data_IF_017294778230
#
_entry.id   IF_017294778230
#
_cell.length_a   1.000
_cell.length_b   1.000
_cell.length_c   1.000
_cell.angle_alpha   90.00
_cell.angle_beta   90.00
_cell.angle_gamma   90.00
#
_symmetry.space_group_name_H-M   'P 1'
#
loop_
_entity.id
_entity.type
_entity.pdbx_description
1 polymer ?
#
# COMPACT_ATOMS: atom_id res chain seq x y z
N UNK A 1 42.76 7.59 6.59
CA UNK A 1 41.69 8.07 7.64
C UNK A 1 41.11 9.18 6.97
N UNK A 2 40.28 9.50 5.79
CA UNK A 2 39.65 11.01 5.38
C UNK A 2 38.74 11.26 6.80
N UNK A 3 38.62 12.05 7.37
CA UNK A 3 37.24 12.44 8.23
C UNK A 3 35.56 12.48 7.05
N UNK A 4 34.52 11.93 7.61
CA UNK A 4 33.37 12.14 7.21
C UNK A 4 32.89 13.49 7.67
N UNK A 5 32.85 14.56 6.92
CA UNK A 5 31.76 15.89 7.56
C UNK A 5 30.16 15.52 7.64
N UNK A 6 30.21 15.28 8.99
CA UNK A 6 29.10 15.18 9.48
C UNK A 6 28.55 16.45 9.11
N UNK A 7 27.73 16.34 8.28
CA UNK A 7 26.74 17.59 8.83
C UNK A 7 25.53 18.00 9.28
N UNK A 8 26.38 19.00 10.44
CA UNK A 8 26.02 18.70 12.08
C UNK A 8 24.23 19.50 11.86
N UNK A 9 23.37 19.69 10.75
CA UNK A 9 22.24 20.07 11.04
C UNK A 9 21.24 18.58 10.86
N UNK A 10 21.95 17.75 10.66
CA UNK A 10 20.89 16.55 10.11
C UNK A 10 20.32 16.38 11.75
N UNK A 11 18.68 16.16 11.21
CA UNK A 11 18.10 15.17 12.57
C UNK A 11 18.03 14.17 12.04
N UNK A 12 18.56 13.60 11.02
CA UNK A 12 18.75 11.56 10.64
C UNK A 12 20.07 11.15 10.71
N UNK A 13 19.98 10.35 11.52
CA UNK A 13 21.06 9.23 11.30
C UNK A 13 20.92 8.98 10.42
N UNK A 14 22.43 8.22 9.47
CA UNK A 14 22.24 7.68 8.49
C UNK A 14 23.18 6.15 9.33
N UNK A 15 22.46 5.80 9.75
CA UNK A 15 23.30 4.35 10.13
C UNK A 15 22.09 3.25 10.08
N UNK A 16 22.65 1.87 9.57
CA UNK A 16 21.50 0.65 9.59
C UNK A 16 20.65 0.87 11.09
N UNK A 17 18.85 0.30 10.49
CA UNK A 17 18.42 0.53 11.61
C UNK A 17 18.24 -1.20 12.39
N UNK A 18 18.46 -1.43 13.36
CA UNK A 18 17.95 -3.12 14.27
C UNK A 18 17.39 -3.15 15.05
N UNK A 19 15.98 -2.45 14.79
CA UNK A 19 15.05 -2.26 15.79
C UNK A 19 14.40 -3.89 15.76
N UNK A 20 14.36 -4.14 14.35
CA UNK A 20 13.86 -5.28 14.26
C UNK A 20 11.82 -5.58 13.95
N UNK A 21 11.64 -3.97 13.91
CA UNK A 21 9.98 -3.42 13.54
C UNK A 21 9.89 -3.88 12.32
N UNK A 22 8.61 -4.25 12.35
CA UNK A 22 8.13 -5.04 11.08
C UNK A 22 7.00 -3.96 10.93
N UNK A 23 7.17 -3.03 10.14
CA UNK A 23 6.18 -1.32 10.26
C UNK A 23 4.92 -2.16 8.28
N UNK A 24 4.30 -2.43 8.39
CA UNK A 24 3.45 -2.59 7.28
C UNK A 24 1.99 -1.11 7.42
N UNK A 25 2.47 -0.48 5.86
CA UNK A 25 1.13 0.17 5.86
C UNK A 25 0.67 0.07 4.86
N UNK A 26 -0.87 0.35 4.92
CA UNK A 26 -2.04 0.13 4.27
C UNK A 26 -2.32 1.58 3.42
N UNK A 27 -2.46 0.90 1.73
CA UNK A 27 -2.85 1.99 0.91
C UNK A 27 -3.60 3.15 1.06
N UNK A 28 -4.77 2.72 1.80
CA UNK A 28 -5.93 3.89 2.74
C UNK A 28 -5.06 4.97 3.31
N UNK A 29 -4.29 4.51 3.68
CA UNK A 29 -3.21 5.52 4.74
C UNK A 29 -2.64 6.55 3.85
N UNK A 30 -1.79 5.81 3.10
CA UNK A 30 -1.60 7.00 1.61
C UNK A 30 -2.07 7.63 1.09
N UNK A 31 -3.47 7.01 0.22
CA UNK A 31 -4.45 8.07 -0.21
C UNK A 31 -5.03 8.81 0.61
N UNK A 32 -5.13 8.51 2.25
CA UNK A 32 -5.09 9.87 2.71
C UNK A 32 -4.76 11.20 3.17
N UNK A 33 -3.09 10.90 3.15
CA UNK A 33 -2.14 11.56 2.84
C UNK A 33 -2.22 12.73 1.84
N UNK A 34 -1.89 11.76 0.63
CA UNK A 34 -2.19 12.63 -0.86
C UNK A 34 -3.58 13.45 -1.01
N UNK A 35 -4.58 12.64 -0.82
CA UNK A 35 -5.60 14.14 -0.37
C UNK A 35 -5.71 14.91 0.32
N UNK A 36 -5.04 14.83 1.85
CA UNK A 36 -4.77 16.06 2.85
C UNK A 36 -3.94 17.03 1.87
N UNK A 37 -3.02 16.41 1.28
CA UNK A 37 -2.12 17.80 0.77
C UNK A 37 -2.35 18.17 -0.38
N UNK A 38 -3.06 17.80 -1.32
CA UNK A 38 -3.80 18.20 -2.11
C UNK A 38 -4.94 19.04 -2.39
N UNK A 39 -5.31 18.95 -1.16
CA UNK A 39 -6.78 20.04 -0.70
C UNK A 39 -5.97 20.94 -0.29
N UNK A 40 -5.01 20.77 0.78
CA UNK A 40 -4.67 21.38 1.13
C UNK A 40 -3.85 22.90 0.46
N UNK A 41 -2.96 22.61 -0.40
CA UNK A 41 -2.31 23.34 -1.90
C UNK A 41 -3.64 23.94 -2.59
N UNK A 42 -4.56 23.09 -2.77
CA UNK A 42 -5.80 24.02 -3.39
C UNK A 42 -6.36 25.20 -2.66
N UNK A 43 -6.54 24.88 -1.39
CA UNK A 43 -7.21 25.97 -0.89
C UNK A 43 -6.20 27.49 0.05
N UNK A 44 -4.91 26.91 0.21
CA UNK A 44 -4.27 28.21 0.39
C UNK A 44 -3.47 28.60 -0.62
N UNK A 45 -3.57 28.05 -1.93
CA UNK A 45 -3.42 29.07 -3.14
C UNK A 45 -1.59 28.82 -3.53
N UNK A 46 -1.00 29.46 -4.54
CA UNK A 46 0.17 29.33 -5.12
C UNK A 46 1.17 30.31 -4.21
N UNK A 47 2.02 29.55 -3.83
CA UNK A 47 3.49 30.52 -2.52
C UNK A 47 3.10 30.56 -1.34
N UNK A 48 2.60 29.85 -0.79
CA UNK A 48 2.86 29.57 0.44
C UNK A 48 3.38 28.37 1.18
N UNK A 49 4.54 28.55 1.86
CA UNK A 49 4.53 26.88 2.38
C UNK A 49 3.30 26.33 3.22
N UNK A 50 3.25 24.90 2.71
CA UNK A 50 2.04 24.04 2.78
C UNK A 50 2.82 23.29 4.14
N UNK A 51 2.25 23.34 5.25
CA UNK A 51 2.33 22.23 6.19
C UNK A 51 1.07 21.10 6.68
N UNK A 52 1.50 20.15 6.42
CA UNK A 52 0.39 19.06 6.75
C UNK A 52 1.27 17.90 8.02
N UNK A 53 -0.16 17.95 8.76
CA UNK A 53 0.50 17.03 9.72
C UNK A 53 -0.28 16.08 9.96
N UNK A 54 -0.57 15.44 10.09
CA UNK A 54 -1.73 13.92 10.48
C UNK A 54 -1.31 13.04 11.67
N UNK A 55 -2.56 12.44 12.02
CA UNK A 55 -2.09 11.00 13.14
C UNK A 55 -2.28 10.05 12.14
N UNK A 56 -1.10 8.89 12.75
CA UNK A 56 -1.22 7.42 11.93
C UNK A 56 -2.04 6.48 12.98
N UNK A 57 -2.83 6.05 12.74
CA UNK A 57 -3.82 5.03 13.38
C UNK A 57 -3.50 3.19 13.05
N UNK A 58 -3.47 2.58 13.81
CA UNK A 58 -3.65 1.04 13.58
C UNK A 58 -3.26 0.23 14.85
N UNK A 59 -2.74 -0.83 14.56
CA UNK A 59 -2.60 -1.90 15.69
C UNK A 59 -1.01 -2.32 15.44
N UNK A 60 -0.42 -2.50 16.76
CA UNK A 60 0.64 -2.95 17.33
C UNK A 60 0.66 -4.49 17.87
N UNK A 61 0.98 -5.08 17.39
CA UNK A 61 0.63 -6.41 18.09
C UNK A 61 3.07 -6.93 18.86
N UNK A 62 3.34 -6.51 19.34
CA UNK A 62 4.54 -6.79 19.75
C UNK A 62 5.45 -5.81 18.68
N UNK A 63 6.36 -7.00 18.06
CA UNK A 63 7.11 -6.01 16.87
C UNK A 63 6.77 -5.62 15.52
N UNK A 64 5.20 -6.22 15.39
CA UNK A 64 4.40 -6.26 14.28
C UNK A 64 3.66 -5.13 14.31
N UNK A 65 3.96 -4.03 13.40
CA UNK A 65 3.08 -2.46 13.39
C UNK A 65 2.50 -2.31 12.30
N UNK A 66 1.04 -2.21 11.97
CA UNK A 66 -0.03 -2.00 11.51
C UNK A 66 -0.67 -0.54 11.04
N UNK A 67 -0.21 -0.35 9.93
CA UNK A 67 -1.24 1.21 9.73
C UNK A 67 -2.16 1.40 8.96
N UNK A 68 -3.11 1.65 9.41
CA UNK A 68 -4.44 1.21 8.73
C UNK A 68 -5.38 2.16 8.31
N UNK A 69 -5.29 3.54 9.16
CA UNK A 69 -5.96 4.22 8.86
C UNK A 69 -5.11 5.57 9.12
N UNK A 70 -5.36 6.83 8.83
CA UNK A 70 -4.81 8.42 9.33
C UNK A 70 -6.15 9.37 9.31
N UNK A 71 -5.57 10.10 10.13
CA UNK A 71 -6.65 11.44 10.19
C UNK A 71 -5.93 12.95 10.39
N UNK A 72 -6.39 13.59 10.04
CA UNK A 72 -5.74 14.90 10.01
C UNK A 72 -5.49 15.87 11.19
N UNK A 73 -4.42 16.69 11.93
CA UNK A 73 -3.99 16.94 12.93
C UNK A 73 -4.76 18.52 12.75
N UNK A 74 -4.91 19.33 13.61
CA UNK A 74 -4.84 20.81 14.00
C UNK A 74 -3.79 21.05 14.88
N UNK A 75 -3.18 22.43 14.38
CA UNK A 75 -1.97 23.07 14.35
C UNK A 75 -2.11 24.43 14.46
N UNK A 76 -1.05 25.17 15.01
CA UNK A 76 -0.62 26.54 15.17
C UNK A 76 0.30 26.46 14.88
N UNK A 77 1.02 27.38 14.21
CA UNK A 77 2.21 28.61 13.28
C UNK A 77 2.71 29.23 14.82
N UNK A 78 3.89 29.39 15.30
CA UNK A 78 4.31 30.42 15.75
C UNK A 78 4.98 31.56 14.95
N UNK A 79 5.28 32.28 15.86
CA UNK A 79 6.30 33.24 14.93
C UNK A 79 7.34 33.37 14.45
N UNK A 80 8.08 31.92 15.68
CA UNK A 80 9.42 31.94 15.09
C UNK A 80 9.50 30.20 13.81
N UNK A 81 8.17 30.17 13.84
CA UNK A 81 8.16 28.95 12.73
C UNK A 81 8.20 27.65 13.42
N UNK A 82 7.91 27.72 14.19
CA UNK A 82 7.62 25.92 15.35
C UNK A 82 6.03 25.75 14.86
N UNK A 83 5.71 24.55 15.05
CA UNK A 83 4.41 23.83 14.68
C UNK A 83 4.04 23.59 16.21
N UNK A 84 2.84 24.08 16.83
CA UNK A 84 2.35 23.79 18.40
C UNK A 84 0.85 22.59 17.66
N UNK A 85 0.74 21.41 17.91
CA UNK A 85 -0.47 20.92 17.90
C UNK A 85 -1.45 20.80 19.03
N UNK A 86 -2.19 21.44 18.61
CA UNK A 86 -3.87 21.68 19.76
C UNK A 86 -4.30 20.07 20.13
N UNK A 87 -3.98 20.00 21.17
CA UNK A 87 -4.14 18.63 22.13
C UNK A 87 -5.94 18.69 22.57
N UNK A 88 -5.91 19.05 22.44
CA UNK A 88 -7.73 19.24 22.80
C UNK A 88 -8.26 18.65 21.10
N UNK A 89 -8.02 18.93 20.14
CA UNK A 89 -8.32 18.56 18.92
C UNK A 89 -8.06 17.33 18.34
N UNK A 90 -6.66 16.65 18.77
CA UNK A 90 -5.93 15.83 19.19
C UNK A 90 -6.83 14.64 20.26
N UNK A 91 -6.76 14.80 21.57
CA UNK A 91 -7.52 13.77 22.35
C UNK A 91 -9.09 13.65 22.26
N UNK A 92 -9.77 14.61 21.19
CA UNK A 92 -11.11 14.53 20.89
C UNK A 92 -11.63 13.57 19.88
N UNK A 93 -10.50 13.81 19.16
CA UNK A 93 -10.58 12.66 17.76
C UNK A 93 -10.39 11.25 17.87
N UNK A 94 -8.82 11.56 18.94
CA UNK A 94 -8.65 9.96 19.01
C UNK A 94 -9.72 9.18 19.87
N UNK A 95 -10.27 9.86 20.50
CA UNK A 95 -11.61 9.51 21.22
C UNK A 95 -12.93 9.01 19.88
N UNK A 96 -13.02 9.95 18.97
CA UNK A 96 -14.02 10.01 18.10
C UNK A 96 -13.32 8.63 17.30
N UNK A 97 -12.35 8.59 17.28
CA UNK A 97 -11.57 7.13 16.32
C UNK A 97 -11.86 5.74 17.01
N UNK A 98 -11.63 5.89 18.52
CA UNK A 98 -11.84 4.79 19.46
C UNK A 98 -12.93 4.42 19.61
N UNK A 99 -13.92 4.67 19.03
CA UNK A 99 -15.46 4.59 19.14
C UNK A 99 -15.91 3.37 17.86
N UNK A 100 -15.34 3.59 17.01
CA UNK A 100 -15.58 3.27 15.43
C UNK A 100 -14.81 1.96 15.76
N UNK A 101 -12.95 1.88 15.85
CA UNK A 101 -11.93 1.28 15.88
C UNK A 101 -11.25 1.08 16.99
N UNK A 102 -11.97 0.73 18.05
CA UNK A 102 -11.91 0.41 19.29
C UNK A 102 -10.09 -0.31 19.60
N UNK A 103 -9.89 -1.28 18.41
CA UNK A 103 -8.80 -1.64 18.20
C UNK A 103 -7.35 -0.98 17.79
N UNK A 104 -7.76 0.07 17.46
CA UNK A 104 -6.70 1.02 16.94
C UNK A 104 -6.27 1.89 17.81
N UNK A 105 -4.90 2.02 17.96
CA UNK A 105 -4.52 2.78 18.98
C UNK A 105 -3.25 4.21 17.72
N UNK A 106 -2.84 5.24 18.31
CA UNK A 106 -1.86 6.18 17.49
C UNK A 106 -0.85 5.46 17.47
N UNK A 107 -0.47 5.38 16.44
CA UNK A 107 0.89 4.65 16.27
C UNK A 107 2.04 5.86 16.25
N UNK A 108 2.01 7.19 15.55
CA UNK A 108 2.52 7.46 14.57
C UNK A 108 1.96 8.82 14.39
N UNK A 109 2.82 9.97 13.07
CA UNK A 109 2.81 10.56 12.45
C UNK A 109 3.05 11.33 11.06
N UNK A 110 2.11 12.10 10.52
CA UNK A 110 2.93 12.09 9.20
C UNK A 110 2.81 13.37 9.22
N UNK A 111 3.97 13.74 7.98
CA UNK A 111 4.24 15.43 7.22
C UNK A 111 4.67 14.87 5.89
N UNK A 112 4.56 16.51 5.14
CA UNK A 112 5.10 16.49 3.96
C UNK A 112 6.38 16.86 3.49
N UNK A 113 7.42 16.39 3.22
CA UNK A 113 8.54 16.99 2.74
C UNK A 113 9.88 16.19 2.22
N UNK A 114 10.69 16.39 2.01
CA UNK A 114 11.83 15.83 1.03
C UNK A 114 12.58 15.26 2.67
N UNK A 115 12.77 15.65 3.99
CA UNK A 115 13.92 15.37 5.33
C UNK A 115 13.18 15.54 6.56
N UNK A 116 13.55 14.95 7.18
CA UNK A 116 12.88 15.81 8.42
C UNK A 116 14.19 16.74 8.91
N UNK A 117 13.66 18.03 9.18
CA UNK A 117 13.88 19.39 10.04
C UNK A 117 13.63 19.62 11.52
N UNK A 118 14.63 20.08 12.04
CA UNK A 118 14.14 20.62 13.85
C UNK A 118 12.89 21.01 14.02
N UNK A 119 11.82 21.45 12.81
CA UNK A 119 10.54 21.26 13.29
C UNK A 119 9.37 20.29 13.67
N UNK A 120 10.27 19.22 12.97
CA UNK A 120 9.93 17.51 13.01
C UNK A 120 9.86 17.21 14.08
N UNK A 121 11.24 17.39 14.54
CA UNK A 121 11.78 17.13 16.13
C UNK A 121 10.57 17.52 17.23
N UNK A 122 10.67 19.05 17.09
CA UNK A 122 9.75 19.75 17.86
C UNK A 122 8.26 19.01 18.23
N UNK A 123 7.61 18.67 16.60
CA UNK A 123 6.52 17.77 16.53
C UNK A 123 6.24 16.43 17.36
N UNK A 124 7.67 16.05 16.98
CA UNK A 124 7.56 14.63 17.80
C UNK A 124 7.95 14.56 18.96
N UNK A 125 7.76 15.51 19.99
CA UNK A 125 8.36 15.87 21.39
C UNK A 125 7.44 16.11 22.19
N UNK A 126 6.18 16.82 20.98
CA UNK A 126 4.53 17.49 21.93
C UNK A 126 4.14 15.33 21.42
N UNK A 127 3.98 15.13 20.43
CA UNK A 127 3.58 13.22 20.19
C UNK A 127 4.01 12.62 21.21
N UNK A 128 4.93 12.51 21.67
CA UNK A 128 5.61 11.51 22.34
C UNK A 128 5.11 11.43 24.12
N UNK A 129 4.11 12.53 24.22
CA UNK A 129 3.47 12.48 25.11
C UNK A 129 1.90 11.30 25.41
N UNK A 130 1.84 11.21 23.67
CA UNK A 130 0.59 10.54 23.86
C UNK A 130 1.13 8.58 22.94
N UNK A 131 2.18 8.52 22.67
CA UNK A 131 3.34 7.07 22.39
C UNK A 131 4.87 7.56 22.49
N UNK A 132 5.31 6.48 23.44
CA UNK A 132 6.56 6.84 24.01
C UNK A 132 7.83 6.81 22.58
N UNK A 133 7.50 6.23 21.69
CA UNK A 133 8.16 6.10 20.37
C UNK A 133 7.06 6.04 19.15
N UNK A 134 6.41 6.86 19.07
CA UNK A 134 5.93 7.39 17.75
C UNK A 134 6.71 6.91 16.22
N UNK A 135 5.96 6.15 15.42
CA UNK A 135 6.71 6.34 13.84
C UNK A 135 6.34 7.38 13.65
N UNK A 136 7.36 7.84 12.55
CA UNK A 136 7.51 9.41 11.52
C UNK A 136 7.01 8.76 10.41
N UNK A 137 5.81 9.29 9.72
CA UNK A 137 6.02 9.39 7.96
C UNK A 137 6.22 10.54 7.37
N UNK A 138 6.96 10.65 6.55
CA UNK A 138 7.34 11.48 5.62
C UNK A 138 7.06 11.08 4.21
N UNK A 139 6.32 12.07 3.16
CA UNK A 139 5.67 12.36 1.99
C UNK A 139 6.60 13.34 1.09
N UNK A 140 7.22 12.48 0.27
CA UNK A 140 7.86 13.65 -1.15
C UNK A 140 6.75 14.12 -1.97
N UNK A 141 6.41 15.23 -2.36
CA UNK A 141 5.11 15.25 -3.59
C UNK A 141 5.92 15.56 -4.51
N UNK A 142 7.56 15.95 -4.68
CA UNK A 142 8.02 16.68 -5.43
C UNK A 142 9.35 15.08 -6.17
N UNK A 143 9.09 14.18 -5.50
CA UNK A 143 10.31 13.17 -5.54
C UNK A 143 9.08 12.38 -6.79
N UNK A 144 10.16 12.50 -7.78
CA UNK A 144 9.75 11.37 -9.10
C UNK A 144 10.27 9.90 -9.06
N UNK A 145 8.95 9.30 -8.87
CA UNK A 145 9.04 8.31 -8.60
C UNK A 145 9.23 7.48 -9.84
N UNK A 146 10.86 6.54 -9.69
CA UNK A 146 11.59 5.86 -10.60
C UNK A 146 11.04 4.06 -10.74
N UNK A 147 11.23 3.69 -11.38
CA UNK A 147 11.14 1.99 -11.37
C UNK A 147 11.89 1.11 -10.09
N UNK A 148 13.13 1.92 -9.93
CA UNK A 148 13.84 1.37 -8.70
C UNK A 148 13.27 2.00 -7.43
N UNK A 149 12.69 3.11 -6.94
CA UNK A 149 11.86 3.79 -5.95
C UNK A 149 10.49 4.28 -6.58
N UNK A 150 9.80 2.65 -5.78
CA UNK A 150 8.69 2.50 -5.81
C UNK A 150 7.84 3.54 -5.50
N UNK A 151 7.76 4.37 -4.19
CA UNK A 151 6.90 5.37 -3.34
C UNK A 151 7.56 6.24 -3.28
N UNK A 152 7.53 7.40 -3.37
CA UNK A 152 7.85 8.85 -2.20
C UNK A 152 7.79 8.87 -0.82
N UNK A 153 7.64 7.92 0.14
CA UNK A 153 7.94 7.85 1.29
C UNK A 153 9.16 7.40 1.84
N UNK A 154 9.30 7.89 3.02
CA UNK A 154 9.79 7.40 4.53
C UNK A 154 9.54 7.32 6.10
N UNK A 155 9.73 6.24 6.06
CA UNK A 155 9.30 5.72 7.28
C UNK A 155 10.61 6.30 8.66
N UNK A 156 10.29 7.03 9.50
CA UNK A 156 11.27 6.55 10.22
C UNK A 156 10.81 6.26 11.71
N UNK A 157 11.60 6.06 12.82
CA UNK A 157 11.82 5.60 14.27
C UNK A 157 12.49 6.87 15.00
N UNK A 158 11.84 6.88 16.27
CA UNK A 158 12.30 8.08 17.17
C UNK A 158 13.67 7.37 17.97
N UNK A 159 14.77 7.70 18.21
CA UNK A 159 15.48 7.67 19.04
C UNK A 159 16.69 8.47 19.23
N UNK A 160 17.24 8.33 21.06
CA UNK A 160 17.79 9.09 21.48
C UNK A 160 19.33 8.84 21.18
N UNK A 161 20.01 9.50 20.75
CA UNK A 161 21.77 9.98 20.26
C UNK A 161 21.90 10.69 21.49
N UNK A 162 23.59 10.90 21.58
CA UNK A 162 24.08 11.69 22.40
C UNK A 162 24.87 12.80 21.34
N UNK A 163 24.45 14.06 20.87
CA UNK A 163 25.09 14.73 20.18
C UNK A 163 25.50 16.28 21.05
N UNK A 164 26.79 16.49 20.72
CA UNK A 164 27.50 17.38 21.65
C UNK A 164 27.67 17.07 23.30
N UNK A 165 27.19 15.77 23.43
CA UNK A 165 27.36 15.79 25.02
C UNK A 165 25.94 15.93 25.64
N UNK A 166 24.86 15.83 24.60
CA UNK A 166 23.27 16.32 25.38
C UNK A 166 22.38 15.30 25.04
N UNK A 167 21.54 14.52 25.40
CA UNK A 167 20.72 13.57 24.57
C UNK A 167 19.72 14.18 23.97
N UNK A 168 19.49 13.85 22.65
CA UNK A 168 18.67 14.31 21.82
C UNK A 168 17.87 13.56 21.32
N UNK A 169 16.71 13.65 21.05
CA UNK A 169 15.93 13.33 19.54
C UNK A 169 15.99 13.12 18.60
N UNK A 170 16.43 12.25 17.66
CA UNK A 170 16.60 12.36 16.35
C UNK A 170 15.99 10.87 15.33
N UNK A 171 15.81 10.82 13.75
CA UNK A 171 15.26 9.92 12.98
C UNK A 171 15.81 9.11 12.20
N UNK A 172 15.43 7.66 12.74
CA UNK A 172 16.80 6.24 11.71
C UNK A 172 15.60 6.16 11.37
N UNK A 173 16.15 5.92 9.75
CA UNK A 173 15.36 5.61 8.40
C UNK A 173 14.77 3.65 8.83
N UNK A 174 13.79 3.40 8.97
CA UNK A 174 12.67 2.43 8.81
C UNK A 174 12.64 1.60 7.82
N UNK A 175 12.84 0.41 7.69
CA UNK A 175 11.93 -0.10 6.27
C UNK A 175 10.68 -0.65 6.58
N UNK A 176 9.52 -0.39 5.21
CA UNK A 176 8.19 -1.16 5.56
C UNK A 176 7.87 -1.69 4.40
N UNK A 177 6.97 -2.27 4.44
CA UNK A 177 6.18 -2.88 3.99
C UNK A 177 4.94 -2.52 3.40
N UNK A 178 4.49 -2.38 1.76
CA UNK A 178 3.20 -1.90 1.59
C UNK A 178 2.04 -2.89 1.67
N UNK A 179 1.10 -3.26 2.58
CA UNK A 179 0.19 -4.69 3.10
C UNK A 179 -1.11 -4.00 2.74
N UNK A 180 -1.87 -5.13 1.39
CA UNK A 180 -2.77 -4.65 1.29
C UNK A 180 -3.51 -5.66 1.84
N UNK A 181 -5.05 -5.84 2.11
CA UNK A 181 -6.00 -6.50 2.78
C UNK A 181 -6.87 -6.58 1.61
N UNK A 182 -7.56 -7.99 1.44
CA UNK A 182 -8.51 -8.12 -0.01
C UNK A 182 -9.63 -7.33 -0.71
N UNK A 183 -10.27 -6.84 0.25
CA UNK A 183 -10.91 -6.07 -0.62
C UNK A 183 -10.03 -4.56 -0.74
N UNK A 184 -9.21 -4.44 -0.11
CA UNK A 184 -7.95 -2.58 -0.71
C UNK A 184 -7.09 -3.30 -1.58
N UNK A 185 -6.96 -4.48 -2.08
CA UNK A 185 -6.38 -4.85 -3.06
C UNK A 185 -7.22 -4.52 -3.92
N UNK A 186 -8.23 -4.94 -4.49
CA UNK A 186 -8.91 -5.04 -5.17
C UNK A 186 -9.64 -3.81 -5.86
N UNK A 187 -10.06 -2.72 -4.49
CA UNK A 187 -9.74 -1.48 -4.72
C UNK A 187 -8.69 -0.35 -5.14
N UNK A 188 -7.54 -0.63 -5.17
CA UNK A 188 -6.41 -0.16 -5.36
C UNK A 188 -6.64 -0.41 -7.00
N UNK A 189 -6.69 -1.53 -7.09
CA UNK A 189 -6.30 -2.36 -8.67
C UNK A 189 -7.33 -1.84 -9.63
N UNK A 190 -8.76 -1.85 -8.96
CA UNK A 190 -9.36 -0.88 -9.91
C UNK A 190 -9.21 0.59 -9.81
N UNK A 191 -8.76 1.28 -9.28
CA UNK A 191 -8.69 2.70 -8.98
C UNK A 191 -7.50 2.96 -9.96
N UNK A 192 -5.99 2.39 -9.27
CA UNK A 192 -5.47 2.15 -10.77
C UNK A 192 -5.56 2.10 -12.06
N UNK A 193 -6.46 0.91 -12.68
CA UNK A 193 -6.55 0.76 -14.09
C UNK A 193 -8.06 1.36 -14.79
N UNK A 194 -8.93 2.18 -13.24
CA UNK A 194 -10.01 3.21 -14.30
C UNK A 194 -9.62 4.30 -15.22
N UNK A 195 -8.43 4.28 -14.91
CA UNK A 195 -8.33 5.43 -16.21
C UNK A 195 -7.59 4.79 -17.30
N UNK A 196 -7.68 3.45 -17.72
CA UNK A 196 -7.10 2.63 -18.70
C UNK A 196 -8.48 1.82 -19.21
N UNK A 197 -9.46 1.27 -18.11
CA UNK A 197 -10.55 0.87 -18.54
C UNK A 197 -11.42 1.17 -19.48
N UNK A 198 -11.70 1.29 -20.45
CA UNK A 198 -12.58 1.44 -21.33
C UNK A 198 -14.11 0.39 -21.01
N UNK A 199 -15.26 1.07 -20.90
CA UNK A 199 -16.40 0.71 -20.88
C UNK A 199 -16.29 -0.68 -21.48
N UNK A 200 -16.33 -1.59 -21.30
CA UNK A 200 -16.66 -3.47 -22.34
C UNK A 200 -15.70 -4.25 -21.87
N UNK A 201 -14.44 -4.28 -21.20
CA UNK A 201 -13.24 -4.85 -21.27
C UNK A 201 -13.55 -6.29 -20.01
N UNK A 202 -13.62 -7.16 -20.28
CA UNK A 202 -13.58 -8.41 -19.77
C UNK A 202 -12.71 -8.55 -18.40
N UNK A 203 -13.61 -8.87 -17.01
CA UNK A 203 -12.93 -8.96 -15.87
C UNK A 203 -11.82 -10.14 -15.91
N UNK A 204 -11.52 -11.09 -17.13
CA UNK A 204 -10.34 -11.67 -17.43
C UNK A 204 -9.14 -11.03 -17.73
N UNK A 205 -9.41 -9.85 -18.82
CA UNK A 205 -8.34 -9.45 -19.34
C UNK A 205 -7.91 -8.20 -18.17
N UNK A 206 -8.62 -8.20 -17.39
CA UNK A 206 -7.53 -6.80 -16.23
C UNK A 206 -6.98 -7.92 -15.41
N UNK A 207 -7.69 -9.33 -15.45
CA UNK A 207 -6.73 -9.96 -13.82
C UNK A 207 -5.50 -10.12 -15.04
N UNK A 208 -5.09 -11.12 -16.54
CA UNK A 208 -4.45 -11.23 -16.94
C UNK A 208 -3.35 -10.00 -17.15
N UNK A 209 -4.10 -8.59 -17.43
CA UNK A 209 -3.11 -7.48 -17.70
C UNK A 209 -2.30 -7.01 -16.42
N UNK A 210 -3.15 -7.46 -15.05
CA UNK A 210 -2.34 -7.40 -13.51
C UNK A 210 -1.02 -8.23 -13.45
N UNK A 211 -1.31 -9.85 -13.67
CA UNK A 211 -0.18 -10.94 -13.80
C UNK A 211 0.91 -10.39 -14.72
N UNK A 212 0.68 -10.25 -15.74
CA UNK A 212 1.54 -9.92 -16.79
C UNK A 212 2.48 -8.64 -16.56
N UNK A 213 1.62 -7.58 -16.10
CA UNK A 213 3.02 -6.19 -15.10
C UNK A 213 3.63 -6.55 -14.34
N UNK A 214 2.68 -7.60 -13.42
CA UNK A 214 3.62 -8.29 -12.11
C UNK A 214 5.07 -9.30 -12.54
N UNK A 215 4.67 -10.02 -13.72
CA UNK A 215 5.63 -10.22 -14.07
C UNK A 215 6.96 -9.49 -14.80
N UNK A 216 6.62 -8.73 -15.32
CA UNK A 216 6.91 -7.89 -16.06
C UNK A 216 8.18 -6.86 -15.47
N UNK A 217 7.14 -6.48 -14.10
CA UNK A 217 8.06 -5.88 -12.66
C UNK A 217 9.13 -6.57 -12.36
N UNK A 218 8.83 -8.00 -12.37
CA UNK A 218 9.86 -8.99 -11.51
C UNK A 218 10.88 -8.92 -12.82
N UNK A 219 10.57 -9.67 -13.94
CA UNK A 219 11.46 -9.67 -14.62
C UNK A 219 12.66 -8.24 -15.15
N UNK A 220 12.29 -6.95 -14.94
CA UNK A 220 13.02 -5.72 -14.86
C UNK A 220 13.95 -5.84 -13.80
N UNK A 221 13.75 -6.35 -12.20
CA UNK A 221 14.02 -6.31 -11.15
C UNK A 221 15.32 -7.39 -11.31
N UNK A 222 15.14 -8.60 -12.14
CA UNK A 222 15.82 -9.62 -11.86
C UNK A 222 17.39 -8.93 -12.60
N UNK A 223 16.53 -8.74 -14.03
CA UNK A 223 17.45 -8.17 -15.39
C UNK A 223 18.13 -6.84 -14.38
N UNK A 224 18.07 -6.06 -13.73
CA UNK A 224 19.19 -5.36 -13.04
C UNK A 224 20.13 -5.92 -11.96
N UNK A 225 19.64 -7.06 -11.53
CA UNK A 225 20.63 -7.33 -10.19
C UNK A 225 21.65 -8.49 -11.41
N UNK A 226 21.10 -9.00 -12.53
CA UNK A 226 22.23 -9.43 -13.51
C UNK A 226 23.03 -8.76 -13.89
N UNK A 227 22.64 -7.55 -14.57
CA UNK A 227 23.52 -6.25 -14.99
C UNK A 227 24.19 -5.99 -13.39
N UNK A 228 23.80 -5.76 -12.80
CA UNK A 228 24.82 -5.49 -11.68
C UNK A 228 26.39 -6.09 -11.04
N UNK A 229 25.30 -8.05 -11.27
CA UNK A 229 27.04 -8.61 -10.65
C UNK A 229 27.70 -8.69 -12.25
N UNK A 230 26.98 -8.34 -13.36
CA UNK A 230 28.02 -8.42 -14.58
C UNK A 230 29.01 -6.91 -14.50
N UNK A 231 28.45 -6.10 -14.19
CA UNK A 231 29.66 -5.13 -13.84
C UNK A 231 30.64 -5.15 -12.63
N UNK A 232 29.96 -5.44 -11.70
CA UNK A 232 30.48 -5.86 -10.50
C UNK A 232 32.01 -6.55 -10.87
N UNK A 233 31.83 -7.51 -11.87
CA UNK A 233 32.62 -8.45 -12.49
C UNK A 233 33.72 -7.62 -13.41
N UNK A 234 32.75 -7.18 -13.97
CA UNK A 234 34.05 -6.53 -14.98
C UNK A 234 34.34 -4.98 -14.09
N UNK A 235 34.15 -4.61 -12.91
CA UNK A 235 35.13 -3.64 -11.93
C UNK A 235 34.65 -2.43 -12.01
N UNK A 236 33.04 -1.85 -12.91
CA UNK A 236 32.92 -0.83 -13.17
C UNK A 236 32.05 0.17 -11.63
N UNK A 237 31.61 -1.46 -10.73
CA UNK A 237 31.07 -0.96 -9.79
C UNK A 237 31.79 -1.71 -8.33
N UNK A 238 31.63 -0.89 -7.09
CA UNK A 238 32.07 -1.79 -6.24
C UNK A 238 31.45 -2.76 -5.36
N UNK A 239 32.15 -4.09 -5.29
CA UNK A 239 31.70 -5.05 -4.53
C UNK A 239 30.99 -5.18 -3.40
N UNK A 240 29.66 -5.17 -3.58
CA UNK A 240 28.74 -5.55 -1.72
C UNK A 240 28.52 -6.90 -1.57
N UNK A 241 30.01 -7.22 -0.66
CA UNK A 241 29.75 -9.19 -0.14
C UNK A 241 28.70 -9.12 0.41
N UNK A 242 27.67 -8.15 0.88
CA UNK A 242 26.25 -8.33 1.74
C UNK A 242 25.28 -8.55 0.75
N UNK A 243 25.15 -8.07 -0.65
CA UNK A 243 24.52 -7.99 -1.82
C UNK A 243 25.02 -9.08 -2.60
N UNK A 244 25.79 -9.41 -2.33
CA UNK A 244 26.29 -10.82 -3.37
C UNK A 244 25.76 -12.20 -2.59
N UNK A 245 25.49 -11.96 -1.29
CA UNK A 245 25.63 -13.23 -0.44
C UNK A 245 24.11 -13.53 -0.54
N UNK A 246 23.16 -12.19 -0.58
CA UNK A 246 21.58 -12.58 -0.58
C UNK A 246 21.45 -12.82 -2.12
N UNK A 247 22.27 -12.43 -2.83
CA UNK A 247 21.85 -12.51 -4.13
C UNK A 247 22.28 -14.39 -4.38
N UNK A 248 23.41 -14.96 -3.85
CA UNK A 248 23.34 -16.06 -3.77
C UNK A 248 22.36 -17.25 -3.08
N UNK A 249 21.88 -16.13 -1.76
CA UNK A 249 21.22 -17.26 -0.81
C UNK A 249 19.40 -17.44 -2.41
N UNK A 250 19.20 -16.07 -2.59
CA UNK A 250 18.15 -16.27 -3.70
C UNK A 250 18.13 -16.98 -4.67
N UNK A 251 19.37 -17.40 -5.16
CA UNK A 251 19.61 -18.65 -5.75
C UNK A 251 19.21 -19.91 -5.64
N UNK A 252 19.95 -20.20 -4.55
CA UNK A 252 19.73 -21.30 -3.58
C UNK A 252 18.07 -22.02 -3.39
N UNK A 253 17.49 -20.59 -2.57
CA UNK A 253 15.97 -20.91 -3.03
C UNK A 253 15.10 -21.48 -4.69
N UNK A 254 15.87 -21.60 -4.86
CA UNK A 254 14.72 -21.97 -5.98
C UNK A 254 14.88 -23.03 -6.95
N UNK A 255 14.39 -23.87 -6.90
CA UNK A 255 12.68 -24.04 -6.85
C UNK A 255 12.26 -23.59 -5.81
N UNK A 256 11.74 -22.57 -5.17
CA UNK A 256 10.75 -22.47 -3.76
C UNK A 256 9.87 -23.13 -3.67
N UNK A 257 9.16 -24.12 -4.75
CA UNK A 257 7.95 -24.81 -5.10
C UNK A 257 7.89 -26.41 -5.66
N UNK A 258 9.01 -27.37 -5.03
CA UNK A 258 8.92 -28.43 -5.36
C UNK A 258 8.82 -29.14 -4.60
N UNK A 259 7.86 -30.77 -4.45
CA UNK A 259 7.56 -32.12 -3.70
C UNK A 259 7.00 -32.77 -4.01
N UNK A 260 6.00 -33.44 -3.45
CA UNK A 260 4.85 -34.65 -3.42
C UNK A 260 3.59 -34.06 -2.86
N UNK A 261 4.46 -33.77 -1.47
CA UNK A 261 2.96 -32.45 -1.18
C UNK A 261 2.47 -31.64 -1.76
N UNK A 262 3.45 -30.60 -2.40
CA UNK A 262 2.70 -29.62 -3.21
C UNK A 262 1.85 -30.18 -4.35
N UNK A 263 2.30 -30.92 -4.88
CA UNK A 263 1.29 -31.49 -6.10
C UNK A 263 0.65 -32.55 -5.94
N UNK A 264 0.22 -32.94 -4.95
CA UNK A 264 -0.77 -33.71 -4.30
C UNK A 264 -2.01 -32.54 -3.99
N UNK A 265 -1.78 -31.22 -3.19
CA UNK A 265 -2.19 -30.31 -2.57
C UNK A 265 -2.72 -29.95 -4.29
N UNK A 266 -1.63 -29.36 -4.84
CA UNK A 266 -1.94 -28.30 -6.13
C UNK A 266 -3.02 -29.28 -7.05
N UNK A 267 -2.67 -30.53 -7.49
CA UNK A 267 -4.34 -31.27 -7.86
C UNK A 267 -5.20 -31.51 -7.38
N UNK A 268 -5.29 -31.77 -5.96
CA UNK A 268 -6.50 -31.22 -5.49
C UNK A 268 -7.45 -30.01 -5.74
N UNK A 269 -6.58 -29.30 -5.30
CA UNK A 269 -7.22 -27.82 -5.85
C UNK A 269 -7.57 -27.06 -6.80
N UNK A 270 -7.04 -28.14 -8.20
CA UNK A 270 -6.86 -27.88 -9.53
C UNK A 270 -8.40 -28.78 -9.67
N UNK A 271 -8.43 -30.19 -9.04
CA UNK A 271 -9.90 -30.48 -9.38
C UNK A 271 -11.25 -30.29 -8.56
N UNK A 272 -10.78 -29.30 -7.59
CA UNK A 272 -12.14 -28.93 -6.82
C UNK A 272 -12.66 -27.43 -7.76
N UNK A 273 -11.77 -27.17 -7.91
CA UNK A 273 -11.80 -25.61 -9.05
C UNK A 273 -12.63 -26.18 -10.49
N UNK A 274 -11.99 -27.10 -10.91
CA UNK A 274 -12.52 -27.89 -12.28
C UNK A 274 -14.19 -27.94 -12.24
N UNK A 275 -14.23 -29.11 -11.02
CA UNK A 275 -15.72 -29.76 -10.23
C UNK A 275 -16.78 -28.68 -10.30
N UNK A 276 -16.13 -27.25 -9.02
CA UNK A 276 -17.06 -26.52 -9.29
C UNK A 276 -17.63 -25.66 -10.40
N UNK A 277 -16.48 -25.33 -11.12
CA UNK A 277 -16.67 -24.79 -12.86
C UNK A 277 -17.52 -25.56 -13.57
N UNK A 278 -17.25 -26.89 -13.86
CA UNK A 278 -17.84 -27.95 -14.41
C UNK A 278 -19.94 -27.91 -14.14
N UNK A 279 -20.16 -27.61 -12.57
CA UNK A 279 -21.13 -27.70 -12.35
C UNK A 279 -21.82 -26.44 -12.77
N UNK A 280 -21.27 -25.37 -12.47
CA UNK A 280 -21.68 -23.99 -12.10
C UNK A 280 -22.00 -24.21 -13.55
N UNK A 281 -21.28 -24.57 -14.91
CA UNK A 281 -21.35 -24.83 -16.26
C UNK A 281 -22.90 -25.31 -16.83
N UNK A 282 -22.96 -26.70 -16.28
CA UNK A 282 -24.33 -27.17 -15.76
C UNK A 282 -25.69 -26.60 -15.05
N UNK A 283 -24.72 -25.88 -14.55
CA UNK A 283 -26.28 -25.45 -13.88
C UNK A 283 -26.91 -23.82 -14.96
N UNK A 284 -25.50 -23.35 -15.50
CA UNK A 284 -26.59 -22.49 -16.83
C UNK A 284 -26.60 -23.11 -17.82
N UNK A 285 -26.29 -23.88 -18.35
CA UNK A 285 -27.37 -24.81 -19.32
C UNK A 285 -28.55 -25.22 -18.88
N UNK A 286 -28.82 -25.95 -17.75
CA UNK A 286 -29.95 -26.03 -17.11
C UNK A 286 -30.70 -25.20 -16.91
N UNK A 287 -30.00 -23.49 -16.63
CA UNK A 287 -31.32 -22.45 -16.67
C UNK A 287 -31.14 -22.07 -18.26
N UNK A 288 -30.50 -22.16 -19.05
CA UNK A 288 -30.27 -21.66 -20.82
C UNK A 288 -31.92 -22.67 -21.16
N UNK A 289 -31.24 -23.88 -20.91
CA UNK A 289 -32.80 -25.19 -21.29
C UNK A 289 -34.06 -24.89 -20.83
N UNK A 290 -34.31 -24.24 -19.51
CA UNK A 290 -35.56 -23.61 -18.60
C UNK A 290 -36.33 -22.63 -19.20
N UNK A 291 -34.89 -21.54 -19.86
CA UNK A 291 -35.24 -20.28 -20.05
C UNK A 291 -36.11 -20.13 -21.72
N UNK A 292 -35.46 -21.61 -22.36
CA UNK A 292 -35.71 -22.28 -23.96
C UNK A 292 -37.45 -22.92 -23.58
N UNK A 293 -37.72 -23.47 -22.92
CA UNK A 293 -38.55 -24.22 -22.62
C UNK A 293 -39.93 -23.11 -21.90
N UNK A 294 -39.69 -22.16 -21.34
CA UNK A 294 -40.63 -20.87 -21.09
C UNK A 294 -40.85 -19.76 -22.46
N UNK A 295 -39.60 -19.87 -23.19
CA UNK A 295 -40.30 -19.14 -24.08
C UNK A 295 -41.17 -20.24 -25.28
N UNK A 296 -40.69 -21.63 -25.44
CA UNK A 296 -41.17 -22.36 -26.55
C UNK A 296 -42.97 -21.82 -25.85
N UNK A 297 -43.19 -22.03 -24.54
CA UNK A 297 -44.77 -22.50 -24.27
C UNK A 297 -44.96 -20.89 -24.42
N UNK A 298 -45.01 -20.25 -24.45
CA UNK A 298 -45.28 -18.56 -24.56
C UNK A 298 -45.61 -18.61 -26.24
N UNK A 299 -44.80 -19.10 -26.95
CA UNK A 299 -45.00 -18.90 -28.78
C UNK A 299 -46.32 -19.97 -29.29
N UNK A 300 -46.09 -21.15 -28.64
CA UNK A 300 -46.86 -22.60 -28.89
C UNK A 300 -48.10 -22.16 -28.06
N UNK A 301 -48.14 -21.17 -26.75
CA UNK A 301 -49.67 -20.60 -26.26
C UNK A 301 -50.17 -19.78 -27.66
N UNK A 302 -49.53 -19.09 -27.70
CA UNK A 302 -49.71 -17.78 -28.77
C UNK A 302 -50.38 -18.35 -30.18
N UNK A 303 -49.62 -19.39 -30.96
CA UNK A 303 -50.51 -19.85 -31.60
C UNK A 303 -51.90 -20.50 -31.68
N UNK A 304 -51.99 -20.87 -30.22
CA UNK A 304 -53.27 -21.89 -30.40
C UNK A 304 -54.51 -20.59 -30.14
N UNK A 305 -54.03 -19.52 -29.63
CA UNK A 305 -55.12 -18.27 -29.62
C UNK A 305 -55.52 -17.22 -30.92
N UNK A 306 -54.52 -17.85 -31.82
CA UNK A 306 -54.61 -17.31 -33.09
C UNK A 306 -55.78 -17.79 -34.08
N UNK A 307 -56.54 -18.66 -34.01
CA UNK A 307 -57.36 -19.53 -34.75
C UNK A 307 -58.64 -18.48 -35.05
N UNK A 308 -59.35 -18.08 -36.04
CA UNK A 308 -60.72 -17.42 -36.04
C UNK A 308 -61.41 -18.50 -36.65
N UNK A 309 -62.47 -18.85 -35.30
CA UNK A 309 -63.54 -19.91 -36.28
C UNK A 309 -63.93 -19.29 -36.90
N UNK A 310 -64.08 -19.93 -38.54
CA UNK A 310 -64.61 -19.14 -39.42
C UNK A 310 -65.56 -20.67 -40.13
N UNK A 311 -66.60 -20.21 -39.79
CA UNK A 311 -67.59 -21.13 -40.73
C UNK A 311 -68.62 -21.82 -39.35
N UNK A 312 -69.87 -21.63 -39.59
CA UNK A 312 -71.19 -21.18 -40.58
C UNK A 312 -72.20 -21.31 -39.68
N UNK A 313 -72.98 -20.01 -40.69
CA UNK A 313 -74.42 -19.65 -40.58
C UNK A 313 -74.71 -19.75 -41.43
N UNK A 314 -76.14 -20.88 -41.68
CA UNK A 314 -76.93 -21.36 -42.37
C UNK A 314 -78.39 -20.64 -41.83
#
# INVERSE_FOLDING_TARGET
>A
MAAVNQDTTSVVINQSNNSGLHIAIHPLTLLNISDHYTRTVLQQGDGKPVHVIGALLGIQAGREVEIFNSYELLFHLRADGSIHINEEYFVTKQEQFRQVFPAYDFLGWYSIGYKPSMIDIDVLQQLMTYNESPLFLQLDPNEISTPAHSLPITVYESIVDIVDNQPQPMFIKAAYKVETGEAERIAVDHVAHAATHQEGESSLVSHLSGQQNAIKMLHTRIKLLHEYLQDSVQGRVPKDRDLERQISSLCNLLPTIAGPAFEEEFLTEYNDVLLTSYLATVTKGTHAMSEMVDKFNIVANQSHSGRPRRGMMG
#
